data_IF_021213490644
#
_entry.id   IF_021213490644
#
_cell.length_a   1.000
_cell.length_b   1.000
_cell.length_c   1.000
_cell.angle_alpha   90.00
_cell.angle_beta   90.00
_cell.angle_gamma   90.00
#
_symmetry.space_group_name_H-M   'P 1'
#
loop_
_entity.id
_entity.type
_entity.pdbx_description
1 polymer ?
#
# COMPACT_ATOMS: atom_id res chain seq x y z
N UNK A 1 5.96 -11.88 1.70
CA UNK A 1 5.96 -11.87 0.68
C UNK A 1 5.61 -10.76 0.15
N UNK A 2 4.15 -10.38 -0.21
CA UNK A 2 3.53 -9.40 -0.89
C UNK A 2 3.85 -7.64 -0.23
N UNK A 3 4.51 -7.83 1.00
CA UNK A 3 4.66 -6.35 1.38
C UNK A 3 6.13 -6.18 0.22
N UNK A 4 7.28 -7.26 0.25
CA UNK A 4 8.52 -6.84 -0.33
C UNK A 4 8.44 -6.66 -1.76
N UNK A 5 7.50 -7.58 -2.49
CA UNK A 5 7.06 -7.52 -4.18
C UNK A 5 6.13 -5.60 -3.86
N UNK A 6 5.80 -5.64 -2.93
CA UNK A 6 5.03 -4.36 -3.04
C UNK A 6 5.95 -3.40 -3.03
N UNK A 7 7.26 -3.06 -2.45
CA UNK A 7 8.42 -2.15 -2.54
C UNK A 7 9.47 -2.35 -3.73
N UNK A 8 9.65 -3.59 -4.32
CA UNK A 8 10.18 -3.67 -5.69
C UNK A 8 9.66 -3.55 -6.78
N UNK A 9 8.02 -3.21 -6.48
CA UNK A 9 7.60 -2.77 -7.75
C UNK A 9 7.12 -1.62 -7.91
N UNK A 10 6.88 -0.81 -6.92
CA UNK A 10 6.53 0.81 -6.75
C UNK A 10 7.53 1.38 -6.15
N UNK A 11 7.93 2.22 -6.62
CA UNK A 11 8.75 3.69 -6.11
C UNK A 11 7.78 4.30 -4.61
N UNK A 12 8.75 4.89 -3.94
CA UNK A 12 7.95 5.43 -2.96
C UNK A 12 7.15 6.72 -3.14
N UNK A 13 7.22 7.33 -3.89
CA UNK A 13 5.92 8.17 -4.11
C UNK A 13 5.24 7.79 -4.76
N UNK A 14 5.22 6.55 -5.65
CA UNK A 14 3.68 6.07 -5.90
C UNK A 14 2.88 5.66 -4.62
N UNK A 15 3.36 4.44 -4.13
CA UNK A 15 3.14 4.05 -2.51
C UNK A 15 2.45 5.08 -1.82
N UNK A 16 3.06 6.13 -1.84
CA UNK A 16 3.06 7.36 -0.59
C UNK A 16 1.15 7.98 -1.34
N UNK A 17 1.00 7.74 -2.44
CA UNK A 17 -0.06 8.26 -3.10
C UNK A 17 -0.68 7.89 -3.33
N UNK A 18 -1.08 6.52 -3.66
CA UNK A 18 -1.84 5.23 -4.23
C UNK A 18 -2.51 4.24 -3.00
N UNK A 19 -3.25 3.49 -3.64
CA UNK A 19 -4.42 2.57 -2.75
C UNK A 19 -4.60 1.51 -3.45
N UNK A 20 -4.56 0.49 -2.84
CA UNK A 20 -4.91 -0.54 -3.45
C UNK A 20 -5.73 -0.91 -4.91
N UNK A 21 -7.48 -0.31 -4.52
CA UNK A 21 -8.09 0.18 -5.15
C UNK A 21 -8.98 1.47 -5.74
N UNK A 22 -7.76 2.33 -5.69
CA UNK A 22 -7.75 4.01 -5.63
C UNK A 22 -9.22 4.59 -4.35
N UNK A 23 -9.58 5.92 -4.70
CA UNK A 23 -10.56 6.13 -3.64
C UNK A 23 -10.35 6.90 -2.63
N UNK A 24 -12.09 7.44 -1.99
CA UNK A 24 -11.63 7.75 -0.56
C UNK A 24 -11.79 6.88 0.70
N UNK A 25 -11.23 7.04 1.80
CA UNK A 25 -11.20 7.06 2.64
C UNK A 25 -12.91 7.27 3.26
N UNK A 26 -13.48 6.02 3.78
CA UNK A 26 -14.93 5.75 4.70
C UNK A 26 -14.56 7.01 5.80
N UNK A 27 -13.40 7.09 6.63
CA UNK A 27 -13.02 8.40 7.18
C UNK A 27 -13.78 10.03 7.07
N UNK A 28 -14.39 11.01 7.81
CA UNK A 28 -14.80 12.46 7.23
C UNK A 28 -12.99 12.81 7.46
N UNK A 29 -12.03 12.45 7.75
CA UNK A 29 -10.70 13.37 7.67
C UNK A 29 -10.61 13.56 6.30
N UNK A 30 -10.38 15.14 5.65
CA UNK A 30 -10.06 16.00 4.11
C UNK A 30 -8.90 14.92 3.89
N UNK A 31 -8.86 14.19 3.25
CA UNK A 31 -7.79 13.39 2.71
C UNK A 31 -7.78 13.27 1.22
N UNK A 32 -6.71 13.74 0.95
CA UNK A 32 -7.27 13.88 -0.62
C UNK A 32 -7.01 12.49 -1.13
N UNK A 33 -7.89 12.24 -2.36
CA UNK A 33 -8.27 11.04 -3.42
C UNK A 33 -6.97 10.25 -3.66
N UNK A 34 -7.00 9.44 -3.03
CA UNK A 34 -5.80 8.65 -3.57
C UNK A 34 -5.91 7.69 -5.22
N UNK A 35 -4.86 7.76 -5.91
CA UNK A 35 -4.90 7.17 -6.80
C UNK A 35 -5.04 5.77 -6.64
N UNK A 36 -5.49 5.14 -7.91
CA UNK A 36 -4.82 3.03 -7.85
C UNK A 36 -3.91 3.13 -8.00
N UNK A 37 -3.53 1.96 -7.27
CA UNK A 37 -2.35 1.42 -8.11
C UNK A 37 -2.32 0.78 -9.34
N UNK A 38 -1.09 0.31 -10.15
CA UNK A 38 -1.65 -0.08 -11.47
C UNK A 38 -1.90 -1.26 -11.59
N UNK A 39 -2.76 -1.49 -11.73
CA UNK A 39 -3.78 -2.72 -12.34
C UNK A 39 -3.15 -4.26 -12.37
N UNK A 40 -2.11 -3.75 -13.84
CA UNK A 40 -1.37 -4.84 -14.17
C UNK A 40 -0.15 -5.01 -13.31
N UNK A 41 0.77 -4.17 -12.39
CA UNK A 41 1.55 -4.25 -11.42
C UNK A 41 1.14 -4.93 -10.16
N UNK A 42 -0.24 -4.74 -10.08
CA UNK A 42 -1.05 -5.20 -8.97
C UNK A 42 -1.86 -6.87 -9.14
N UNK A 43 -1.74 -6.78 -10.63
CA UNK A 43 -2.26 -8.40 -10.22
C UNK A 43 -0.58 -9.36 -10.92
N UNK A 44 0.40 -8.86 -11.28
CA UNK A 44 1.51 -9.34 -11.39
C UNK A 44 1.70 -10.07 -9.59
N UNK A 45 2.29 -9.28 -8.77
CA UNK A 45 2.20 -9.18 -7.22
C UNK A 45 1.09 -10.25 -6.72
N UNK A 46 0.05 -10.36 -7.20
CA UNK A 46 -1.00 -11.32 -6.93
C UNK A 46 -0.67 -12.65 -7.43
N UNK A 47 -0.25 -12.49 -8.48
CA UNK A 47 0.00 -14.20 -9.72
C UNK A 47 1.27 -14.72 -9.09
N UNK A 48 2.58 -14.02 -8.39
CA UNK A 48 3.57 -14.17 -8.06
C UNK A 48 3.51 -14.90 -6.83
N UNK A 49 2.38 -14.57 -6.26
CA UNK A 49 2.38 -15.01 -4.62
C UNK A 49 1.45 -16.30 -4.73
N UNK A 50 0.37 -16.40 -5.68
CA UNK A 50 -0.76 -17.52 -5.74
C UNK A 50 0.36 -18.35 -6.74
N UNK A 51 0.61 -18.25 -7.48
CA UNK A 51 2.05 -19.41 -8.11
C UNK A 51 2.57 -20.00 -6.77
N UNK A 52 3.44 -18.77 -6.20
CA UNK A 52 3.84 -19.84 -5.37
C UNK A 52 3.28 -20.57 -3.56
N UNK A 53 2.04 -20.17 -3.10
CA UNK A 53 1.11 -20.42 -2.47
C UNK A 53 -0.03 -20.50 -2.85
N UNK A 54 -0.47 -21.55 -4.26
CA UNK A 54 -1.73 -21.85 -4.04
C UNK A 54 -3.04 -21.61 -3.46
N UNK A 55 -3.34 -22.15 -1.90
CA UNK A 55 -4.11 -21.89 -1.38
C UNK A 55 -4.31 -20.16 -0.72
N UNK A 56 -3.38 -19.56 -0.82
CA UNK A 56 -3.80 -17.96 -0.49
C UNK A 56 -4.77 -17.35 -1.25
N UNK A 57 -5.58 -16.71 0.10
CA UNK A 57 -7.07 -16.27 -0.23
C UNK A 57 -6.22 -15.12 -1.14
N UNK A 58 -6.85 -14.04 -1.73
CA UNK A 58 -6.45 -13.14 -2.86
C UNK A 58 -6.58 -11.38 -1.47
N UNK A 59 -7.76 -11.72 -0.63
CA UNK A 59 -8.74 -11.26 -0.13
C UNK A 59 -6.90 -10.86 1.27
N UNK A 60 -6.34 -11.66 1.60
CA UNK A 60 -5.51 -11.80 2.91
C UNK A 60 -4.19 -11.11 2.31
N UNK A 61 -3.80 -11.45 0.63
CA UNK A 61 -2.79 -10.84 -0.11
C UNK A 61 -2.91 -9.32 -0.08
N UNK A 62 -4.00 -8.65 -0.37
CA UNK A 62 -4.19 -7.56 -0.37
C UNK A 62 -4.56 -6.65 0.93
N UNK A 63 -4.90 -7.36 2.00
CA UNK A 63 -4.61 -6.79 3.44
C UNK A 63 -3.37 -7.03 3.55
N UNK A 64 -2.50 -7.50 3.36
CA UNK A 64 -0.96 -7.51 3.47
C UNK A 64 -0.42 -6.06 3.24
N UNK A 65 -0.96 -5.87 1.43
CA UNK A 65 -0.42 -4.94 0.93
C UNK A 65 -1.25 -3.62 1.66
N UNK A 66 -2.28 -3.51 1.98
CA UNK A 66 -3.21 -2.68 1.89
C UNK A 66 -2.04 -2.00 3.86
N UNK A 67 -1.81 -2.69 4.73
CA UNK A 67 -0.78 -2.65 5.98
C UNK A 67 -0.10 -2.00 5.59
N UNK A 68 1.18 -2.84 4.67
CA UNK A 68 2.12 -2.29 4.15
C UNK A 68 2.49 -0.32 4.16
N UNK A 69 1.01 0.00 2.53
CA UNK A 69 0.91 1.07 2.43
C UNK A 69 1.01 2.26 3.65
N UNK A 70 -0.01 1.26 5.10
CA UNK A 70 -0.10 2.25 5.88
C UNK A 70 0.66 2.49 6.92
N UNK A 71 1.43 1.16 7.03
CA UNK A 71 2.65 1.19 7.80
C UNK A 71 4.09 2.32 7.17
N UNK A 72 3.95 2.73 5.91
CA UNK A 72 4.81 3.86 5.16
C UNK A 72 4.52 5.22 5.39
N UNK A 73 3.14 5.41 5.21
CA UNK A 73 2.53 6.49 5.69
C UNK A 73 2.87 6.98 7.05
N UNK A 74 2.77 6.06 8.18
CA UNK A 74 2.27 6.06 9.20
C UNK A 74 4.18 6.16 9.52
N UNK A 75 5.34 6.12 9.06
CA UNK A 75 6.74 5.76 9.11
C UNK A 75 6.95 7.47 8.94
N UNK A 76 6.42 7.55 7.44
CA UNK A 76 6.63 8.98 7.14
C UNK A 76 5.92 10.16 7.51
N UNK A 77 4.71 9.87 8.37
CA UNK A 77 3.92 11.11 9.38
C UNK A 77 4.73 11.28 10.53
N UNK A 78 5.26 10.17 11.12
CA UNK A 78 6.21 10.10 12.14
C UNK A 78 8.11 10.85 12.18
N UNK A 79 8.47 10.90 10.81
CA UNK A 79 9.84 11.60 10.44
C UNK A 79 9.70 12.69 10.43
N UNK A 80 8.51 12.87 9.55
CA UNK A 80 8.16 14.41 9.11
C UNK A 80 7.55 15.60 10.43
N UNK A 81 7.29 14.72 11.52
CA UNK A 81 6.97 15.26 12.57
C UNK A 81 7.96 15.99 13.49
N UNK A 82 8.67 17.30 13.28
CA UNK A 82 9.36 18.02 13.56
C UNK A 82 9.74 17.82 15.49
N UNK A 83 10.37 17.30 16.10
CA UNK A 83 10.58 17.33 17.72
C UNK A 83 10.50 18.64 18.21
N UNK A 84 10.62 19.91 17.58
CA UNK A 84 11.50 21.32 18.01
C UNK A 84 9.84 22.26 18.25
N UNK A 85 8.49 21.29 18.51
CA UNK A 85 7.33 22.29 18.97
C UNK A 85 6.80 21.89 19.72
N UNK A 86 7.63 20.48 20.81
CA UNK A 86 6.83 20.27 21.91
C UNK A 86 7.19 20.87 22.95
#
# INVERSE_FOLDING_TARGET
MARMLLLGVFDMNTLMNSNLRGGRSRRPASHSQRRALDPHRINAIFNAILSRFPLAKRGVIGSGINSKLSEIRFRSRRANRDPRFL
#
